data_IF_835116434912
#
_entry.id   IF_835116434912
#
_cell.length_a   1.000
_cell.length_b   1.000
_cell.length_c   1.000
_cell.angle_alpha   90.00
_cell.angle_beta   90.00
_cell.angle_gamma   90.00
#
_symmetry.space_group_name_H-M   'P 1'
#
loop_
_entity.id
_entity.type
_entity.pdbx_description
1 polymer ?
#
# COMPACT_ATOMS: atom_id res chain seq x y z
N UNK A 1 14.65 2.91 -9.59
CA UNK A 1 12.81 1.58 -9.30
C UNK A 1 12.87 3.08 -8.10
N UNK A 2 12.09 3.87 -7.63
CA UNK A 2 11.38 4.97 -6.96
C UNK A 2 11.00 4.02 -5.75
N UNK A 3 10.61 4.71 -4.74
CA UNK A 3 9.76 4.25 -2.97
C UNK A 3 8.55 5.24 -3.44
N UNK A 4 7.64 4.21 -3.21
CA UNK A 4 6.58 5.27 -3.10
C UNK A 4 5.68 4.25 -1.56
N UNK A 5 5.29 5.17 -0.81
CA UNK A 5 4.39 4.94 0.11
C UNK A 5 2.99 5.89 0.09
N UNK A 6 1.99 4.58 0.00
CA UNK A 6 0.60 4.91 -0.12
C UNK A 6 -0.14 4.71 1.15
N UNK A 7 -1.15 5.74 1.37
CA UNK A 7 -1.44 5.77 2.54
C UNK A 7 -2.96 6.03 2.68
N UNK A 8 -3.43 4.37 2.85
CA UNK A 8 -4.47 4.32 2.36
C UNK A 8 -5.04 3.44 1.57
N UNK A 9 -5.45 1.60 2.52
CA UNK A 9 -5.41 0.39 1.29
C UNK A 9 -6.76 0.26 0.72
N UNK A 10 -7.91 1.26 0.90
CA UNK A 10 -9.08 1.19 0.66
C UNK A 10 -9.40 1.43 -0.84
N UNK A 11 -10.30 1.60 -1.79
CA UNK A 11 -10.60 1.51 -2.87
C UNK A 11 -9.41 1.91 -3.76
N UNK A 12 -9.52 3.26 -3.76
CA UNK A 12 -8.29 3.98 -4.44
C UNK A 12 -7.10 3.99 -4.37
N UNK A 13 -6.75 3.89 -3.11
CA UNK A 13 -5.07 3.11 -2.57
C UNK A 13 -4.86 1.67 -3.34
N UNK A 14 -5.48 0.90 -3.14
CA UNK A 14 -5.13 -0.30 -3.60
C UNK A 14 -5.45 -0.23 -5.44
N UNK A 15 -6.31 0.49 -5.72
CA UNK A 15 -6.05 0.65 -7.38
C UNK A 15 -4.69 1.49 -7.63
N UNK A 16 -4.42 2.10 -7.26
CA UNK A 16 -3.22 3.07 -7.11
C UNK A 16 -1.92 2.27 -6.79
N UNK A 17 -2.24 1.14 -5.81
CA UNK A 17 -0.87 0.29 -6.25
C UNK A 17 -0.93 -0.63 -7.12
N UNK A 18 -2.00 -0.99 -7.49
CA UNK A 18 -2.50 -1.95 -8.98
C UNK A 18 -1.44 -1.44 -9.71
N UNK A 19 -1.83 0.04 -9.90
CA UNK A 19 -1.26 0.36 -11.33
C UNK A 19 0.38 0.58 -11.33
N UNK A 20 1.08 1.31 -9.96
CA UNK A 20 2.20 1.53 -9.61
C UNK A 20 3.22 0.26 -9.24
N UNK A 21 2.53 -0.68 -9.35
CA UNK A 21 3.58 -1.92 -8.89
C UNK A 21 3.08 -2.63 -10.55
N UNK A 22 2.44 -2.72 -11.40
CA UNK A 22 2.68 -3.13 -12.88
C UNK A 22 3.65 -2.53 -13.55
N UNK A 23 3.42 -1.38 -13.18
CA UNK A 23 4.41 -0.22 -14.43
C UNK A 23 5.65 -0.86 -13.73
N UNK A 24 5.95 -1.45 -13.18
CA UNK A 24 7.87 -2.01 -12.81
C UNK A 24 8.83 -0.81 -12.41
N UNK A 25 8.59 0.60 -12.50
CA UNK A 25 8.94 1.53 -11.98
C UNK A 25 9.39 1.91 -10.51
N UNK A 26 8.43 1.52 -9.91
CA UNK A 26 8.30 2.03 -8.31
C UNK A 26 8.42 0.84 -7.31
N UNK A 27 8.60 0.68 -6.05
CA UNK A 27 8.58 0.05 -4.91
C UNK A 27 7.62 0.38 -4.00
N UNK A 28 6.38 -0.33 -3.73
CA UNK A 28 5.08 0.04 -3.54
C UNK A 28 5.13 0.15 -2.14
N UNK A 29 4.43 0.36 -0.94
CA UNK A 29 3.97 0.28 0.13
C UNK A 29 2.68 0.57 0.18
N UNK A 30 2.02 0.18 0.46
CA UNK A 30 0.49 0.30 1.56
C UNK A 30 0.45 0.23 2.58
N UNK A 31 -0.26 1.07 3.38
CA UNK A 31 -0.11 1.61 4.40
C UNK A 31 -2.00 1.95 5.41
N UNK A 32 -2.40 1.05 5.83
CA UNK A 32 -3.78 1.46 6.45
C UNK A 32 -4.16 0.81 7.99
N UNK A 33 -4.77 1.20 8.50
CA UNK A 33 -5.66 0.41 9.63
C UNK A 33 -6.01 -0.15 9.93
N UNK A 34 -7.34 -0.99 8.71
CA UNK A 34 -7.80 -2.01 8.26
C UNK A 34 -6.67 -2.86 7.66
N UNK A 35 -6.84 -3.90 8.57
CA UNK A 35 -6.24 -5.33 8.22
C UNK A 35 -6.87 -6.15 7.22
N UNK A 36 -8.01 -5.40 7.02
CA UNK A 36 -8.74 -6.45 6.31
C UNK A 36 -8.85 -5.65 4.82
N UNK A 37 -8.27 -4.44 4.62
CA UNK A 37 -7.75 -3.72 3.36
C UNK A 37 -6.59 -4.24 3.28
N UNK A 38 -5.78 -4.11 3.72
CA UNK A 38 -4.30 -4.92 3.64
C UNK A 38 -4.19 -6.14 3.23
N UNK A 39 -5.07 -6.85 3.68
CA UNK A 39 -5.22 -8.36 3.59
C UNK A 39 -5.39 -8.72 2.28
N UNK A 40 -6.61 -8.00 1.20
CA UNK A 40 -6.74 -7.33 0.37
C UNK A 40 -5.59 -6.98 -0.50
N UNK A 41 -5.55 -6.35 -0.50
CA UNK A 41 -3.93 -5.52 -1.16
C UNK A 41 -3.15 -6.59 -1.48
N UNK A 42 -2.29 -7.56 -0.05
CA UNK A 42 -1.67 -8.53 -0.01
C UNK A 42 -1.58 -9.74 -1.09
N UNK A 43 -3.10 -9.95 -1.34
CA UNK A 43 -4.01 -11.01 -1.84
C UNK A 43 -3.96 -10.75 -3.62
N UNK A 44 -3.95 -9.84 -3.84
CA UNK A 44 -4.52 -9.16 -4.94
C UNK A 44 -3.27 -8.46 -5.76
N UNK A 45 -2.18 -7.52 -5.20
CA UNK A 45 -1.60 -7.08 -5.72
C UNK A 45 -0.07 -7.72 -5.32
N UNK A 46 0.44 -8.48 -6.38
CA UNK A 46 1.70 -9.06 -6.13
C UNK A 46 3.03 -8.12 -5.79
N UNK A 47 3.62 -8.29 -4.72
CA UNK A 47 4.75 -7.40 -4.97
C UNK A 47 4.30 -5.87 -3.93
N UNK A 48 3.63 -5.68 -3.47
CA UNK A 48 3.12 -4.66 -2.66
C UNK A 48 3.48 -4.92 -1.12
N UNK A 49 4.45 -4.40 -0.40
CA UNK A 49 4.44 -3.98 0.97
C UNK A 49 3.50 -3.74 1.58
N UNK A 50 2.69 -4.44 2.64
CA UNK A 50 1.71 -3.95 3.36
C UNK A 50 2.33 -3.74 5.03
N UNK A 51 1.53 -2.78 5.54
CA UNK A 51 1.90 -2.02 6.87
C UNK A 51 0.83 -1.24 7.82
N UNK A 52 0.79 -2.03 8.92
CA UNK A 52 -0.41 -1.79 9.18
C UNK A 52 0.02 -0.98 10.06
N UNK A 53 -0.56 0.55 10.47
CA UNK A 53 -0.50 1.70 11.13
C UNK A 53 -1.74 2.49 10.86
N UNK A 54 -1.34 3.82 11.76
CA UNK A 54 -2.40 4.94 12.02
C UNK A 54 -1.46 6.72 11.10
N UNK A 55 -2.60 6.42 10.32
CA UNK A 55 -1.45 8.36 9.33
C UNK A 55 -1.59 9.09 10.69
N UNK A 56 -2.26 9.15 11.90
CA UNK A 56 -1.89 10.25 12.77
C UNK A 56 -0.72 9.53 14.17
N UNK A 57 0.09 8.90 13.49
CA UNK A 57 1.41 8.35 14.46
C UNK A 57 2.54 8.50 13.53
N UNK A 58 3.25 9.58 14.10
CA UNK A 58 4.25 10.14 13.18
C UNK A 58 5.58 9.20 13.43
N UNK A 59 5.04 7.61 14.17
CA UNK A 59 5.97 6.84 14.20
C UNK A 59 5.87 5.66 13.06
N UNK A 60 4.93 5.74 12.67
CA UNK A 60 4.05 4.64 11.33
C UNK A 60 4.63 5.39 9.93
N UNK A 61 5.36 6.90 9.89
CA UNK A 61 5.05 7.43 8.54
C UNK A 61 6.83 7.45 8.19
#
# INVERSE_FOLDING_TARGET
MKKVLILGAGKIGRMCAHLLQHSGDYAVTSLDNSAAHLEWVSKNVTGVKCVNGRFDDAKAL
#
